data_IF_212627570901
#
_entry.id   IF_212627570901
#
_cell.length_a   1.000
_cell.length_b   1.000
_cell.length_c   1.000
_cell.angle_alpha   90.00
_cell.angle_beta   90.00
_cell.angle_gamma   90.00
#
_symmetry.space_group_name_H-M   'P 1'
#
loop_
_entity.id
_entity.type
_entity.pdbx_description
1 polymer ?
#
# COMPACT_ATOMS: atom_id res chain seq x y z
N UNK A 1 19.61 -15.01 -6.69
CA UNK A 1 18.51 -15.26 -8.08
C UNK A 1 19.23 -14.54 -9.15
N UNK A 2 19.07 -14.97 -10.45
CA UNK A 2 19.47 -14.63 -11.88
C UNK A 2 18.63 -13.91 -12.24
N UNK A 3 19.55 -12.77 -13.43
CA UNK A 3 18.88 -11.64 -13.73
C UNK A 3 17.62 -12.03 -14.41
N UNK A 4 17.47 -12.93 -15.24
CA UNK A 4 16.45 -13.65 -16.02
C UNK A 4 15.32 -14.13 -15.10
N UNK A 5 14.82 -14.38 -13.92
CA UNK A 5 14.44 -14.83 -13.13
C UNK A 5 13.99 -13.30 -12.11
N UNK A 6 14.83 -12.62 -12.21
CA UNK A 6 14.36 -10.89 -11.90
C UNK A 6 13.34 -10.36 -12.79
N UNK A 7 14.29 -10.21 -13.84
CA UNK A 7 13.18 -9.54 -15.08
C UNK A 7 11.42 -10.27 -15.44
N UNK A 8 11.51 -11.53 -15.21
CA UNK A 8 10.38 -12.74 -15.03
C UNK A 8 9.67 -12.16 -14.12
N UNK A 9 10.18 -11.98 -12.77
CA UNK A 9 9.34 -11.57 -11.76
C UNK A 9 8.63 -10.42 -11.64
N UNK A 10 9.52 -9.22 -12.42
CA UNK A 10 8.69 -7.49 -12.39
C UNK A 10 7.84 -7.93 -13.58
N UNK A 11 8.21 -8.69 -14.81
CA UNK A 11 7.39 -8.73 -15.70
C UNK A 11 5.77 -9.13 -15.42
N UNK A 12 5.78 -10.32 -14.63
CA UNK A 12 4.46 -10.81 -13.71
C UNK A 12 4.01 -9.76 -12.57
N UNK A 13 4.63 -9.08 -12.37
CA UNK A 13 3.65 -8.04 -11.57
C UNK A 13 3.54 -7.02 -11.88
N UNK A 14 3.88 -6.39 -13.09
CA UNK A 14 3.55 -5.45 -13.91
C UNK A 14 2.17 -5.87 -15.17
N UNK A 15 2.03 -7.15 -15.56
CA UNK A 15 1.01 -7.35 -16.20
C UNK A 15 -0.41 -8.00 -15.44
N UNK A 16 0.06 -7.52 -13.99
CA UNK A 16 -1.10 -8.45 -12.75
C UNK A 16 -1.16 -9.39 -12.77
N UNK A 17 -0.21 -10.78 -13.25
CA UNK A 17 -0.56 -11.90 -13.41
C UNK A 17 -0.42 -12.09 -12.07
N UNK A 18 0.43 -11.45 -10.89
CA UNK A 18 0.52 -12.32 -9.47
C UNK A 18 -0.32 -11.24 -8.68
N UNK A 19 -0.41 -9.67 -8.81
CA UNK A 19 -1.04 -8.63 -8.16
C UNK A 19 -2.16 -7.94 -8.92
N UNK A 20 -3.39 -7.40 -8.05
CA UNK A 20 -4.40 -6.48 -9.05
C UNK A 20 -3.76 -5.18 -8.48
N UNK A 21 -3.55 -4.47 -10.10
CA UNK A 21 -3.02 -3.29 -10.11
C UNK A 21 -4.37 -2.26 -10.51
N UNK A 22 -4.02 -1.63 -9.35
CA UNK A 22 -5.52 -0.30 -8.47
C UNK A 22 -5.17 0.97 -9.01
N UNK A 23 -6.10 1.61 -9.76
CA UNK A 23 -5.55 3.50 -9.96
C UNK A 23 -5.19 3.99 -8.59
N UNK A 24 -4.44 5.16 -8.72
CA UNK A 24 -4.26 5.93 -7.40
C UNK A 24 -5.09 6.97 -7.35
N UNK A 25 -5.95 7.56 -8.71
CA UNK A 25 -6.80 8.63 -8.79
C UNK A 25 -7.69 9.13 -7.68
N UNK A 26 -8.43 7.69 -7.63
CA UNK A 26 -9.53 7.15 -6.52
C UNK A 26 -9.30 7.63 -5.21
N UNK A 27 -8.36 7.33 -4.79
CA UNK A 27 -7.77 7.22 -3.43
C UNK A 27 -6.89 8.71 -3.00
N UNK A 28 -6.38 9.52 -3.98
CA UNK A 28 -5.15 10.81 -4.05
C UNK A 28 -5.95 11.85 -3.19
N UNK A 29 -7.00 12.14 -2.67
CA UNK A 29 -7.22 13.35 -2.01
C UNK A 29 -7.54 13.04 -0.59
N UNK A 30 -8.15 11.25 -0.49
CA UNK A 30 -8.00 11.33 0.99
C UNK A 30 -6.96 10.38 1.46
N UNK A 31 -6.15 10.10 0.67
CA UNK A 31 -4.43 9.52 1.02
C UNK A 31 -3.83 10.95 1.08
N UNK A 32 -4.06 12.01 0.36
CA UNK A 32 -3.25 13.21 1.16
C UNK A 32 -3.60 13.61 2.71
N UNK A 33 -5.26 13.42 2.51
CA UNK A 33 -5.61 14.15 3.64
C UNK A 33 -4.57 12.96 5.27
N UNK A 34 -4.86 11.88 4.87
CA UNK A 34 -4.19 11.15 5.75
C UNK A 34 -2.57 11.20 5.80
N UNK A 35 -1.59 11.67 4.74
CA UNK A 35 -0.73 12.12 4.87
C UNK A 35 -0.23 13.33 5.52
N UNK A 36 -1.20 14.45 5.75
CA UNK A 36 -0.88 15.51 6.87
C UNK A 36 -1.30 15.01 8.07
N UNK A 37 -2.44 14.83 8.13
CA UNK A 37 -2.69 13.51 9.36
C UNK A 37 -1.59 12.98 10.62
N UNK A 38 -1.15 11.91 9.76
CA UNK A 38 0.12 11.35 10.24
C UNK A 38 1.51 11.34 10.09
N UNK A 39 1.61 12.74 9.13
CA UNK A 39 2.81 13.04 9.61
C UNK A 39 3.59 11.79 8.12
N UNK A 40 2.99 11.12 7.44
CA UNK A 40 3.45 9.94 6.28
C UNK A 40 3.37 10.53 4.89
N UNK A 41 4.14 9.81 4.22
CA UNK A 41 4.04 10.44 2.48
C UNK A 41 2.84 10.04 2.02
N UNK A 42 2.40 10.59 1.04
CA UNK A 42 1.33 10.56 -0.35
C UNK A 42 1.26 9.25 -0.70
N UNK A 43 2.31 8.84 -0.66
CA UNK A 43 2.33 7.11 -1.25
C UNK A 43 2.18 6.44 -0.69
N UNK A 44 2.49 6.75 1.16
CA UNK A 44 2.31 5.48 1.92
C UNK A 44 0.84 5.40 2.22
N UNK A 45 0.17 6.41 2.14
CA UNK A 45 -1.46 6.96 3.02
C UNK A 45 -1.95 6.58 1.66
N UNK A 46 -1.45 6.19 0.51
CA UNK A 46 -2.53 6.03 -0.48
C UNK A 46 -3.11 4.54 -0.49
N UNK A 47 -2.19 3.32 0.15
CA UNK A 47 -2.07 2.37 0.89
C UNK A 47 -3.24 1.97 1.57
N UNK A 48 -3.06 3.13 2.33
CA UNK A 48 -3.88 3.19 3.46
C UNK A 48 -4.95 3.75 3.48
N UNK A 49 -5.63 4.21 2.61
CA UNK A 49 -6.71 4.55 1.88
C UNK A 49 -7.34 3.84 0.71
N UNK A 50 -6.79 3.08 0.48
CA UNK A 50 -7.41 2.04 -0.34
C UNK A 50 -7.67 0.95 0.83
N UNK A 51 -6.96 0.50 1.42
CA UNK A 51 -7.13 -0.67 2.27
C UNK A 51 -9.11 -0.47 3.54
N UNK A 52 -8.62 1.15 3.59
CA UNK A 52 -9.92 1.69 4.31
C UNK A 52 -10.78 1.67 3.41
N UNK A 53 -11.01 2.19 2.05
CA UNK A 53 -12.56 2.41 1.50
C UNK A 53 -13.05 0.68 0.82
N UNK A 54 -11.47 -0.50 0.57
CA UNK A 54 -12.31 -1.76 0.42
C UNK A 54 -12.81 -2.97 1.40
N UNK A 55 -12.29 -1.79 2.74
CA UNK A 55 -12.51 -2.93 4.13
C UNK A 55 -11.60 -3.88 4.54
N UNK A 56 -10.34 -3.86 4.01
CA UNK A 56 -9.78 -4.97 3.81
C UNK A 56 -8.48 -4.80 4.74
N UNK A 57 -7.38 -5.63 5.01
CA UNK A 57 -6.10 -5.69 5.81
C UNK A 57 -4.64 -4.93 5.08
N UNK A 58 -4.35 -3.81 5.59
CA UNK A 58 -2.70 -3.68 5.53
C UNK A 58 -1.79 -4.31 5.68
N UNK A 59 -0.77 -5.12 5.07
CA UNK A 59 0.14 -5.79 5.08
C UNK A 59 1.74 -4.83 4.62
N UNK A 60 2.32 -4.66 5.53
CA UNK A 60 3.48 -3.88 5.14
C UNK A 60 4.29 -4.17 5.98
N UNK A 61 5.81 -4.03 5.62
CA UNK A 61 6.49 -3.87 6.74
C UNK A 61 7.07 -3.07 7.29
N UNK A 62 6.71 -1.60 6.45
CA UNK A 62 7.08 -0.53 7.37
C UNK A 62 6.45 0.23 8.33
N UNK A 63 7.13 0.17 9.70
CA UNK A 63 6.42 0.62 11.31
C UNK A 63 5.76 1.75 10.93
N UNK A 64 6.21 2.58 10.21
CA UNK A 64 5.52 4.05 10.61
C UNK A 64 3.97 3.65 9.38
N UNK A 65 4.19 3.06 8.03
CA UNK A 65 3.23 3.07 7.91
C UNK A 65 1.72 2.26 8.26
N UNK A 66 2.37 1.00 9.40
CA UNK A 66 1.57 0.78 10.25
C UNK A 66 0.97 1.02 10.98
N UNK A 67 1.86 1.70 11.77
CA UNK A 67 1.36 2.85 12.79
C UNK A 67 0.14 3.85 12.65
N UNK A 68 -0.11 4.00 11.36
CA UNK A 68 -0.52 5.26 10.63
C UNK A 68 -1.84 4.46 10.52
N UNK A 69 -1.82 3.62 10.03
CA UNK A 69 -2.93 2.53 9.42
C UNK A 69 -3.89 2.08 10.62
N UNK A 70 -3.08 1.53 11.85
CA UNK A 70 -3.76 1.30 13.16
C UNK A 70 -4.67 2.46 13.83
N UNK A 71 -3.86 3.82 13.53
CA UNK A 71 -4.72 4.62 14.48
C UNK A 71 -6.15 5.40 13.34
N UNK A 72 -5.95 5.18 11.94
CA UNK A 72 -6.98 5.27 11.25
C UNK A 72 -7.81 4.02 11.05
N UNK A 73 -8.06 3.46 12.20
CA UNK A 73 -9.20 2.50 12.35
C UNK A 73 -8.54 1.34 11.66
N UNK A 74 -7.99 0.94 10.81
CA UNK A 74 -7.58 -0.36 10.12
C UNK A 74 -7.01 -1.74 10.76
N UNK A 75 -7.82 -2.53 10.24
CA UNK A 75 -6.97 -3.86 10.64
C UNK A 75 -5.59 -3.70 9.69
N UNK A 76 -4.32 -4.31 10.65
CA UNK A 76 -3.08 -4.21 9.92
C UNK A 76 -2.03 -5.42 10.24
N UNK A 77 -1.16 -5.68 9.65
CA UNK A 77 -0.58 -6.63 9.75
C UNK A 77 1.22 -6.37 9.39
N UNK A 78 2.37 -5.98 10.52
CA UNK A 78 3.83 -5.65 10.12
C UNK A 78 3.78 -6.98 10.08
N UNK A 79 5.05 -6.77 8.99
CA UNK A 79 6.35 -8.31 8.46
C UNK A 79 7.31 -8.14 9.02
N UNK A 80 7.82 -8.94 10.11
CA UNK A 80 8.60 -8.36 10.40
C UNK A 80 10.45 -9.78 10.11
#
# INVERSE_FOLDING_TARGET
>A
MSEDVSVKILSDLVKGEAIKIISQEEYLIDAFRIAIEEKITVYDALFISLAKTKGIELVTCDRKQYEAAVKEGLNASLLV
#
